data_IF_848707585516
#
_entry.id   IF_848707585516
#
_cell.length_a   1.000
_cell.length_b   1.000
_cell.length_c   1.000
_cell.angle_alpha   90.00
_cell.angle_beta   90.00
_cell.angle_gamma   90.00
#
_symmetry.space_group_name_H-M   'P 1'
#
loop_
_entity.id
_entity.type
_entity.pdbx_description
1 polymer ?
#
# COMPACT_ATOMS: atom_id res chain seq x y z
N UNK A 1 -37.95 -1.16 5.48
CA UNK A 1 -36.68 -1.78 4.80
C UNK A 1 -36.89 -2.60 3.77
N UNK A 2 -37.36 -2.66 2.54
CA UNK A 2 -37.52 -3.65 2.04
C UNK A 2 -36.65 -4.78 1.90
N UNK A 3 -36.65 -5.69 2.39
CA UNK A 3 -35.80 -7.07 1.82
C UNK A 3 -36.04 -7.86 0.50
N UNK A 4 -35.20 -6.91 -0.05
CA UNK A 4 -34.89 -7.77 -1.58
C UNK A 4 -35.00 -9.05 -1.63
N UNK A 5 -35.84 -10.39 -1.61
CA UNK A 5 -35.77 -11.27 -1.18
C UNK A 5 -35.36 -12.36 -3.16
N UNK A 6 -33.80 -12.24 -3.49
CA UNK A 6 -33.87 -12.65 -4.80
C UNK A 6 -34.01 -14.09 -4.59
N UNK A 7 -34.28 -14.45 -5.67
CA UNK A 7 -34.92 -16.00 -5.95
C UNK A 7 -33.30 -16.85 -6.80
N UNK A 8 -32.57 -17.16 -6.13
CA UNK A 8 -31.60 -18.02 -6.66
C UNK A 8 -31.85 -19.46 -7.36
N UNK A 9 -31.67 -19.51 -8.40
CA UNK A 9 -31.89 -20.69 -9.05
C UNK A 9 -30.22 -21.54 -8.97
N UNK A 10 -30.47 -22.74 -8.17
CA UNK A 10 -29.43 -23.67 -8.21
C UNK A 10 -29.01 -24.80 -9.27
N UNK A 11 -28.10 -25.34 -9.87
CA UNK A 11 -28.46 -26.28 -10.85
C UNK A 11 -28.29 -27.72 -9.45
N UNK A 12 -28.59 -29.19 -10.00
CA UNK A 12 -28.86 -30.16 -9.22
C UNK A 12 -27.55 -30.28 -8.64
N UNK A 13 -26.55 -30.55 -9.46
CA UNK A 13 -25.32 -30.79 -9.54
C UNK A 13 -24.55 -29.94 -8.24
N UNK A 14 -25.16 -28.76 -8.41
CA UNK A 14 -24.42 -27.57 -7.43
C UNK A 14 -24.94 -27.80 -5.87
N UNK A 15 -26.48 -28.90 -6.09
CA UNK A 15 -27.01 -29.49 -4.54
C UNK A 15 -26.06 -29.96 -4.04
N UNK A 16 -26.30 -30.78 -4.99
CA UNK A 16 -25.00 -31.95 -4.41
C UNK A 16 -24.23 -32.02 -3.75
N UNK A 17 -23.24 -30.86 -4.57
CA UNK A 17 -21.81 -30.49 -4.10
C UNK A 17 -22.35 -29.98 -2.43
N UNK A 18 -22.93 -29.37 -2.17
CA UNK A 18 -23.66 -28.79 -1.20
C UNK A 18 -23.69 -29.34 0.00
N UNK A 19 -24.49 -30.97 -0.49
CA UNK A 19 -24.68 -31.79 0.18
C UNK A 19 -23.76 -32.35 1.13
N UNK A 20 -22.45 -32.61 -0.29
CA UNK A 20 -21.45 -33.35 -0.10
C UNK A 20 -20.23 -32.37 1.08
N UNK A 21 -20.84 -31.24 1.12
CA UNK A 21 -20.03 -30.56 2.05
C UNK A 21 -20.65 -30.83 3.58
N UNK A 22 -22.02 -31.01 3.78
CA UNK A 22 -22.83 -30.81 4.99
C UNK A 22 -22.26 -31.85 6.14
N UNK A 23 -21.66 -31.16 7.22
CA UNK A 23 -20.90 -31.98 8.40
C UNK A 23 -22.36 -33.00 8.73
N UNK A 24 -22.54 -34.16 9.59
CA UNK A 24 -23.33 -35.16 10.39
C UNK A 24 -23.73 -33.94 11.51
N UNK A 25 -25.32 -33.82 11.02
CA UNK A 25 -26.09 -32.78 11.73
C UNK A 25 -26.56 -31.71 11.49
N UNK A 26 -25.51 -31.08 10.33
CA UNK A 26 -25.78 -29.68 9.80
C UNK A 26 -26.63 -30.11 8.51
N UNK A 27 -28.00 -28.48 8.47
CA UNK A 27 -28.68 -28.56 7.27
C UNK A 27 -28.23 -28.10 6.32
N UNK A 28 -28.53 -28.11 5.23
CA UNK A 28 -28.34 -27.66 4.25
C UNK A 28 -28.49 -26.05 3.60
N UNK A 29 -29.39 -25.88 4.64
CA UNK A 29 -30.02 -24.35 4.69
C UNK A 29 -28.90 -23.19 5.35
N UNK A 30 -28.42 -24.28 6.58
CA UNK A 30 -26.93 -23.63 7.43
C UNK A 30 -25.81 -23.58 6.54
N UNK A 31 -25.21 -24.62 5.86
CA UNK A 31 -24.58 -24.22 4.74
C UNK A 31 -24.80 -23.07 3.77
N UNK A 32 -25.80 -23.27 2.77
CA UNK A 32 -26.34 -22.12 1.64
C UNK A 32 -26.27 -20.93 2.96
N UNK A 33 -26.46 -20.56 3.95
CA UNK A 33 -26.14 -19.23 4.63
C UNK A 33 -25.07 -18.87 4.79
N UNK A 34 -23.99 -19.73 5.23
CA UNK A 34 -22.64 -19.75 5.25
C UNK A 34 -22.09 -19.07 3.90
N UNK A 35 -22.51 -20.02 3.01
CA UNK A 35 -22.15 -19.46 1.66
C UNK A 35 -22.48 -18.01 1.34
N UNK A 36 -23.79 -17.94 1.46
CA UNK A 36 -24.11 -16.40 1.25
C UNK A 36 -23.23 -15.53 2.01
N UNK A 37 -22.77 -15.46 2.69
CA UNK A 37 -22.59 -14.86 4.26
C UNK A 37 -20.89 -14.77 3.82
N UNK A 38 -20.45 -15.48 3.25
CA UNK A 38 -18.87 -15.87 2.84
C UNK A 38 -18.85 -14.81 1.56
N UNK A 39 -19.74 -14.93 0.59
CA UNK A 39 -20.09 -14.39 -0.75
C UNK A 39 -20.09 -12.93 -0.57
N UNK A 40 -21.20 -12.84 0.63
CA UNK A 40 -21.29 -11.21 0.98
C UNK A 40 -20.46 -10.72 1.47
N UNK A 41 -19.03 -10.77 2.05
CA UNK A 41 -18.01 -10.63 2.83
C UNK A 41 -17.12 -10.65 1.92
N UNK A 42 -17.12 -11.52 0.94
CA UNK A 42 -16.11 -11.10 -0.42
C UNK A 42 -16.77 -10.25 -1.30
N UNK A 43 -17.87 -9.98 -1.94
CA UNK A 43 -18.51 -8.96 -2.37
C UNK A 43 -18.65 -7.90 -1.87
N UNK A 44 -18.37 -7.76 -0.24
CA UNK A 44 -18.48 -6.56 0.28
C UNK A 44 -17.10 -6.62 1.49
N UNK A 45 -15.97 -7.66 1.10
CA UNK A 45 -14.76 -7.17 1.49
C UNK A 45 -14.45 -5.90 1.57
N UNK A 46 -14.07 -5.32 2.80
CA UNK A 46 -13.40 -4.01 2.99
C UNK A 46 -12.82 -3.19 1.91
N UNK A 47 -13.76 -2.66 1.01
CA UNK A 47 -13.00 -1.26 -0.18
C UNK A 47 -12.12 -1.95 -0.85
N UNK A 48 -11.77 -2.50 -1.80
CA UNK A 48 -11.01 -2.66 -2.73
C UNK A 48 -10.98 -1.03 -3.28
N UNK A 49 -11.28 0.02 -3.11
CA UNK A 49 -11.01 1.21 -3.36
C UNK A 49 -10.62 2.08 -2.03
N UNK A 50 -10.89 1.79 -0.90
CA UNK A 50 -10.26 2.23 -0.05
C UNK A 50 -9.03 2.10 0.64
N UNK A 51 -8.18 0.53 0.12
CA UNK A 51 -6.98 -0.05 -0.24
C UNK A 51 -6.50 0.77 -1.07
N UNK A 52 -6.81 0.59 -2.30
CA UNK A 52 -6.24 1.93 -3.39
C UNK A 52 -6.04 3.41 -3.19
N UNK A 53 -7.32 3.55 -2.50
CA UNK A 53 -6.86 5.23 -1.79
C UNK A 53 -5.83 5.38 -1.24
N UNK A 54 -5.73 4.18 -0.18
CA UNK A 54 -4.39 3.59 1.49
C UNK A 54 -3.09 4.15 0.56
N UNK A 55 -3.03 3.13 -0.74
CA UNK A 55 -2.10 2.53 -1.35
C UNK A 55 -1.33 3.89 -2.24
N UNK A 56 -2.32 4.82 -3.16
CA UNK A 56 -2.18 5.88 -3.70
C UNK A 56 -1.83 7.18 -2.35
N UNK A 57 -2.00 7.17 -1.62
CA UNK A 57 -1.49 8.15 -0.35
C UNK A 57 -0.18 8.03 -0.17
N UNK A 58 0.20 6.08 0.02
CA UNK A 58 1.66 5.72 0.45
C UNK A 58 2.73 6.30 -0.59
N UNK A 59 2.16 6.25 -1.78
CA UNK A 59 3.04 6.52 -2.83
C UNK A 59 3.23 8.00 -3.04
N UNK A 60 2.24 8.56 -2.81
CA UNK A 60 2.10 9.98 -2.55
C UNK A 60 3.13 10.37 -1.64
N UNK A 61 3.28 9.69 -0.29
CA UNK A 61 4.32 10.04 0.94
C UNK A 61 5.69 9.44 0.22
N UNK A 62 6.00 8.65 -0.22
CA UNK A 62 7.21 8.06 -0.58
C UNK A 62 7.85 9.37 -1.46
N UNK A 63 7.25 9.84 -2.72
CA UNK A 63 7.78 10.79 -3.74
C UNK A 63 7.98 11.26 -2.99
N UNK A 64 7.09 12.15 -1.96
CA UNK A 64 7.41 13.63 -1.07
C UNK A 64 8.81 13.19 -0.29
N UNK A 65 9.09 12.16 0.63
CA UNK A 65 10.32 11.76 0.97
C UNK A 65 11.36 11.40 0.21
N UNK A 66 11.23 11.27 -1.08
CA UNK A 66 12.52 10.88 -2.02
C UNK A 66 13.07 11.88 -2.60
N UNK A 67 12.09 13.36 -3.19
CA UNK A 67 12.48 14.57 -3.06
C UNK A 67 12.78 15.69 -2.06
N UNK A 68 12.72 15.26 -0.79
CA UNK A 68 13.20 15.89 0.05
C UNK A 68 14.69 14.82 0.51
N UNK A 69 14.75 13.78 0.59
CA UNK A 69 16.20 12.96 0.50
C UNK A 69 17.07 13.93 -0.74
N UNK A 70 16.20 13.90 -2.01
CA UNK A 70 17.13 14.26 -3.32
C UNK A 70 17.80 15.34 -2.77
N UNK A 71 17.06 16.86 -2.46
CA UNK A 71 17.51 18.21 -1.75
C UNK A 71 18.17 18.48 -1.33
N UNK A 72 18.01 16.98 0.21
CA UNK A 72 19.31 17.18 1.11
C UNK A 72 20.69 16.82 0.97
N UNK A 73 20.66 15.78 -0.40
CA UNK A 73 21.75 15.13 -0.72
C UNK A 73 22.58 16.36 -1.33
N UNK A 74 21.66 17.09 -2.42
CA UNK A 74 21.90 18.19 -3.10
C UNK A 74 23.30 19.25 -2.13
N UNK A 75 22.50 19.71 -1.31
CA UNK A 75 22.99 20.76 0.06
C UNK A 75 23.86 20.15 0.78
N UNK A 76 23.84 18.68 0.66
CA UNK A 76 25.63 18.51 1.73
C UNK A 76 26.71 18.26 0.70
N UNK A 77 26.00 18.01 -0.75
CA UNK A 77 27.00 18.40 -1.95
C UNK A 77 27.68 19.59 -2.13
N UNK A 78 26.58 20.52 -2.51
CA UNK A 78 27.09 21.67 -2.31
C UNK A 78 28.01 22.42 -0.98
N UNK A 79 27.41 22.03 -0.02
CA UNK A 79 28.32 22.69 1.27
C UNK A 79 29.62 21.93 1.53
N UNK A 80 29.67 20.93 0.28
CA UNK A 80 31.32 19.79 1.16
C UNK A 80 32.05 20.68 -0.44
N UNK A 81 31.48 21.27 -1.62
CA UNK A 81 32.33 21.52 -2.99
C UNK A 81 32.45 22.96 -1.97
N UNK A 82 31.66 23.96 -1.54
CA UNK A 82 32.08 25.20 -1.17
C UNK A 82 33.25 25.13 0.24
N UNK A 83 33.38 24.26 1.13
CA UNK A 83 33.90 24.32 2.03
C UNK A 83 35.61 23.74 1.06
N UNK A 84 35.52 23.22 0.15
CA UNK A 84 37.00 22.53 -0.31
C UNK A 84 37.27 23.75 -0.82
N UNK A 85 36.45 24.40 -1.77
CA UNK A 85 37.07 25.83 -2.49
C UNK A 85 37.43 26.78 -1.26
N UNK A 86 37.02 27.13 -0.08
CA UNK A 86 37.52 27.89 0.79
C UNK A 86 38.96 27.47 1.74
N UNK A 87 38.73 26.33 1.81
CA UNK A 87 39.84 25.20 2.67
C UNK A 87 41.58 25.58 1.20
N UNK A 88 40.98 25.47 0.02
CA UNK A 88 41.93 25.91 -0.84
C UNK A 88 42.67 27.10 -1.08
N UNK A 89 41.22 27.98 -0.75
CA UNK A 89 41.84 29.29 -1.04
C UNK A 89 43.04 30.53 0.17
N UNK A 90 42.32 29.48 1.49
CA UNK A 90 43.17 29.88 2.40
C UNK A 90 44.40 29.30 2.41
N UNK A 91 44.58 28.19 2.51
CA UNK A 91 46.08 27.74 1.70
C UNK A 91 46.80 28.34 0.93
N UNK A 92 46.32 28.76 -0.34
CA UNK A 92 47.27 29.89 -1.27
C UNK A 92 47.20 31.26 -0.50
N UNK A 93 46.38 31.65 0.27
CA UNK A 93 46.61 32.88 0.68
C UNK A 93 48.14 32.62 1.97
N UNK A 94 48.21 31.49 2.42
CA UNK A 94 48.88 31.13 3.74
C UNK A 94 50.31 31.22 3.35
N UNK A 95 50.52 30.47 2.06
CA UNK A 95 51.93 30.24 1.24
C UNK A 95 52.27 31.86 0.48
N UNK A 96 51.46 32.51 0.44
CA UNK A 96 51.71 33.74 -0.45
C UNK A 96 52.33 34.74 0.68
N UNK A 97 51.70 34.69 1.83
CA UNK A 97 52.72 35.09 2.95
C UNK A 97 53.73 34.37 3.92
N UNK A 98 54.45 33.28 3.03
CA UNK A 98 55.34 33.08 3.80
C UNK A 98 56.77 33.18 2.73
N UNK A 99 56.51 33.85 1.78
CA UNK A 99 57.13 34.07 0.79
C UNK A 99 57.70 35.67 0.60
N UNK A 100 57.25 36.18 1.28
CA UNK A 100 57.34 37.74 1.65
C UNK A 100 58.24 38.26 2.94
#
# INVERSE_FOLDING_TARGET
MSSKIGTIKLDRETIIQLQALTLPGESLASVIQRAALALQTIGNGPDQDGMSRRMEALESRLDRIERCCGAYHDRIESDQRQTQASAFDGQAFRMRRNTL
#
